data_IF_649138818036
#
_entry.id   IF_649138818036
#
_cell.length_a   1.000
_cell.length_b   1.000
_cell.length_c   1.000
_cell.angle_alpha   90.00
_cell.angle_beta   90.00
_cell.angle_gamma   90.00
#
_symmetry.space_group_name_H-M   'P 1'
#
loop_
_entity.id
_entity.type
_entity.pdbx_description
1 polymer ?
#
# COMPACT_ATOMS: atom_id res chain seq x y z
N UNK A 1 -47.08 -1.15 -6.71
CA UNK A 1 -46.93 -2.48 -7.05
C UNK A 1 -46.61 -3.71 -5.72
N UNK A 2 -47.93 -3.62 -5.46
CA UNK A 2 -48.53 -5.19 -4.70
C UNK A 2 -48.51 -6.65 -5.64
N UNK A 3 -48.13 -7.20 -4.62
CA UNK A 3 -48.33 -8.74 -4.57
C UNK A 3 -47.06 -9.65 -3.73
N UNK A 4 -48.12 -10.55 -2.69
CA UNK A 4 -46.95 -12.03 -2.41
C UNK A 4 -47.76 -12.05 -1.26
N UNK A 5 -47.74 -12.83 -0.82
CA UNK A 5 -48.54 -14.46 -1.01
C UNK A 5 -49.58 -14.72 0.57
N UNK A 6 -50.20 -15.90 0.18
CA UNK A 6 -51.03 -16.51 0.92
C UNK A 6 -51.25 -17.37 2.02
N UNK A 7 -51.28 -16.77 2.92
CA UNK A 7 -50.67 -17.87 4.60
C UNK A 7 -51.94 -19.44 4.14
N UNK A 8 -51.82 -20.17 4.41
CA UNK A 8 -52.82 -21.72 5.05
C UNK A 8 -52.25 -21.78 6.33
N UNK A 9 -53.26 -21.71 6.66
CA UNK A 9 -53.94 -22.25 8.20
C UNK A 9 -54.15 -23.48 8.47
N UNK A 10 -53.54 -24.91 8.89
CA UNK A 10 -53.87 -25.88 8.66
C UNK A 10 -54.94 -26.17 10.44
N UNK A 11 -55.96 -26.16 10.43
CA UNK A 11 -56.89 -26.61 11.41
C UNK A 11 -55.75 -28.41 12.07
N UNK A 12 -55.67 -27.90 13.44
CA UNK A 12 -55.21 -29.29 14.62
C UNK A 12 -56.40 -29.80 15.11
N UNK A 13 -57.21 -30.92 14.86
CA UNK A 13 -57.51 -31.74 15.41
C UNK A 13 -56.82 -32.01 16.78
N UNK A 14 -57.80 -31.70 18.00
CA UNK A 14 -57.82 -32.49 19.75
C UNK A 14 -58.33 -33.74 19.95
N UNK A 15 -57.24 -34.39 19.57
CA UNK A 15 -57.45 -36.18 20.12
C UNK A 15 -57.52 -35.77 21.80
N UNK A 16 -58.44 -36.85 22.26
CA UNK A 16 -58.52 -36.57 23.43
C UNK A 16 -58.07 -38.07 24.05
N UNK A 17 -56.85 -37.17 24.78
CA UNK A 17 -56.26 -38.50 26.03
C UNK A 17 -56.95 -39.30 27.07
N UNK A 18 -57.42 -40.87 26.49
CA UNK A 18 -57.64 -41.36 27.81
C UNK A 18 -56.68 -41.90 28.73
N UNK A 19 -57.02 -41.81 30.27
CA UNK A 19 -56.16 -41.86 31.22
C UNK A 19 -56.41 -43.10 31.68
N UNK A 20 -55.31 -43.75 30.80
CA UNK A 20 -54.51 -45.18 31.50
C UNK A 20 -53.54 -44.78 32.55
N UNK A 21 -54.12 -45.17 34.08
CA UNK A 21 -53.92 -45.11 34.98
C UNK A 21 -52.89 -46.11 35.38
N UNK A 22 -51.71 -46.06 35.02
CA UNK A 22 -50.28 -46.62 35.02
C UNK A 22 -49.89 -46.98 36.80
N UNK A 23 -49.96 -48.24 37.12
CA UNK A 23 -49.62 -48.22 39.17
C UNK A 23 -48.02 -46.75 39.23
N UNK A 24 -47.69 -46.72 40.13
CA UNK A 24 -47.14 -46.01 40.54
C UNK A 24 -45.96 -46.45 40.63
N UNK A 25 -45.71 -47.49 40.67
CA UNK A 25 -44.33 -48.53 40.71
C UNK A 25 -43.78 -48.21 38.97
N UNK A 26 -44.72 -48.87 38.09
CA UNK A 26 -43.85 -48.39 36.63
C UNK A 26 -43.39 -47.36 36.16
N UNK A 27 -44.21 -45.76 36.78
CA UNK A 27 -43.73 -44.69 36.73
C UNK A 27 -42.45 -44.21 36.84
N UNK A 28 -42.25 -45.18 38.19
CA UNK A 28 -40.85 -44.79 38.80
C UNK A 28 -39.70 -45.88 37.88
N UNK A 29 -40.24 -46.87 37.71
CA UNK A 29 -39.34 -47.62 36.97
C UNK A 29 -39.29 -46.61 35.38
N UNK A 30 -40.28 -46.35 34.72
CA UNK A 30 -39.91 -45.70 33.20
C UNK A 30 -39.10 -44.57 33.62
N UNK A 31 -38.96 -43.62 34.64
CA UNK A 31 -38.53 -42.20 35.00
C UNK A 31 -37.15 -42.66 34.97
N UNK A 32 -36.54 -43.91 36.59
CA UNK A 32 -35.03 -44.76 36.41
C UNK A 32 -34.78 -44.73 35.03
N UNK A 33 -35.58 -45.40 33.76
CA UNK A 33 -34.75 -46.46 32.76
C UNK A 33 -34.72 -44.42 31.95
N UNK A 34 -35.70 -43.30 32.06
CA UNK A 34 -35.23 -42.31 31.09
C UNK A 34 -34.27 -41.77 31.71
N UNK A 35 -33.90 -41.44 33.01
CA UNK A 35 -33.03 -40.87 33.84
C UNK A 35 -31.26 -41.08 33.62
N UNK A 36 -31.62 -42.25 33.24
CA UNK A 36 -30.25 -43.91 33.27
C UNK A 36 -30.06 -43.10 31.67
N UNK A 37 -30.56 -43.41 30.96
CA UNK A 37 -30.59 -42.99 29.16
C UNK A 37 -30.39 -41.53 28.87
N UNK A 38 -30.72 -40.27 30.02
CA UNK A 38 -30.45 -38.86 29.57
C UNK A 38 -28.65 -38.77 30.21
N UNK A 39 -28.47 -39.77 31.55
CA UNK A 39 -27.44 -39.35 31.57
C UNK A 39 -26.49 -40.23 31.34
N UNK A 40 -26.31 -41.31 30.60
CA UNK A 40 -25.65 -41.93 29.62
C UNK A 40 -25.30 -41.16 28.41
N UNK A 41 -26.63 -40.50 27.83
CA UNK A 41 -26.45 -39.61 26.34
C UNK A 41 -25.67 -38.28 26.66
N UNK A 42 -25.86 -37.86 28.20
CA UNK A 42 -24.80 -36.35 28.30
C UNK A 42 -23.64 -36.69 28.42
N UNK A 43 -22.98 -38.02 29.20
CA UNK A 43 -21.65 -38.46 28.93
C UNK A 43 -21.29 -38.56 27.76
N UNK A 44 -21.75 -39.37 26.78
CA UNK A 44 -21.63 -39.52 25.48
C UNK A 44 -21.84 -37.90 24.82
N UNK A 45 -22.55 -37.42 24.84
CA UNK A 45 -21.98 -35.97 24.05
C UNK A 45 -21.07 -35.14 24.47
N UNK A 46 -20.23 -35.03 26.07
CA UNK A 46 -18.80 -34.70 26.51
C UNK A 46 -18.08 -35.12 26.06
N UNK A 47 -17.86 -36.48 25.92
CA UNK A 47 -16.56 -37.48 25.50
C UNK A 47 -16.29 -36.61 23.76
N UNK A 48 -17.72 -36.69 22.87
CA UNK A 48 -17.41 -36.22 21.53
C UNK A 48 -17.34 -35.02 21.06
N UNK A 49 -17.74 -33.96 22.32
CA UNK A 49 -17.12 -32.74 22.45
C UNK A 49 -15.93 -32.63 22.72
N UNK A 50 -15.55 -33.29 23.77
CA UNK A 50 -14.03 -32.92 24.56
C UNK A 50 -12.99 -33.97 23.02
N UNK A 51 -13.23 -34.39 22.28
CA UNK A 51 -12.32 -35.51 21.37
C UNK A 51 -12.15 -34.22 20.09
N UNK A 52 -13.50 -33.51 19.78
CA UNK A 52 -13.42 -32.74 19.04
C UNK A 52 -12.72 -31.48 18.86
N UNK A 53 -13.04 -30.95 20.55
CA UNK A 53 -11.87 -29.59 21.19
C UNK A 53 -10.26 -30.27 21.60
N UNK A 54 -10.46 -32.09 21.37
CA UNK A 54 -8.87 -32.22 21.78
C UNK A 54 -8.13 -32.21 19.87
N UNK A 55 -8.98 -32.74 18.75
CA UNK A 55 -8.65 -32.88 17.52
C UNK A 55 -8.06 -31.44 17.03
N UNK A 56 -8.83 -30.48 17.82
CA UNK A 56 -8.74 -28.74 17.41
C UNK A 56 -7.38 -28.08 17.57
N UNK A 57 -6.91 -28.84 19.08
CA UNK A 57 -5.97 -28.40 19.30
C UNK A 57 -5.00 -29.07 18.85
N UNK A 58 -4.41 -30.71 18.61
CA UNK A 58 -3.54 -31.25 17.09
C UNK A 58 -4.06 -30.84 16.40
N UNK A 59 -4.81 -30.31 15.49
CA UNK A 59 -4.74 -29.43 14.34
C UNK A 59 -3.70 -28.25 13.94
N UNK A 60 -2.57 -28.50 14.72
CA UNK A 60 -1.70 -27.45 14.56
C UNK A 60 -0.83 -28.12 13.39
N UNK A 61 -0.79 -27.29 12.24
CA UNK A 61 -0.40 -27.85 11.25
C UNK A 61 0.98 -27.59 10.85
N UNK A 62 1.47 -28.45 10.42
CA UNK A 62 3.24 -27.83 10.04
C UNK A 62 3.52 -27.01 9.80
N UNK A 63 3.34 -25.64 10.59
CA UNK A 63 4.05 -24.14 10.17
C UNK A 63 5.37 -23.95 9.80
N UNK A 64 5.97 -25.35 9.28
CA UNK A 64 7.29 -25.19 8.70
C UNK A 64 7.49 -24.61 7.51
N UNK A 65 7.29 -23.04 6.84
CA UNK A 65 7.88 -23.13 5.61
C UNK A 65 9.29 -23.15 5.08
N UNK A 66 9.09 -24.44 4.41
CA UNK A 66 10.67 -24.50 4.34
C UNK A 66 10.81 -23.61 2.95
N UNK A 67 11.97 -23.14 3.45
CA UNK A 67 12.47 -22.12 2.49
C UNK A 67 14.23 -22.15 2.07
N UNK A 68 13.72 -22.91 0.81
CA UNK A 68 15.37 -23.27 0.36
C UNK A 68 15.59 -23.03 -1.60
N UNK A 69 16.56 -23.29 -1.62
CA UNK A 69 16.99 -22.61 -3.03
C UNK A 69 15.73 -22.94 -4.44
N UNK A 70 15.09 -23.74 -3.63
CA UNK A 70 14.09 -24.25 -4.96
C UNK A 70 13.05 -23.15 -4.83
N UNK A 71 12.87 -22.66 -4.01
CA UNK A 71 11.66 -21.31 -3.61
C UNK A 71 11.99 -20.38 -4.94
N UNK A 72 13.21 -19.87 -5.03
CA UNK A 72 13.71 -19.07 -5.23
C UNK A 72 12.91 -18.68 -7.09
N UNK A 73 12.37 -17.74 -7.60
CA UNK A 73 12.13 -17.27 -8.82
C UNK A 73 13.33 -16.13 -9.16
N UNK A 74 13.70 -15.88 -10.22
CA UNK A 74 14.15 -14.89 -10.49
C UNK A 74 13.33 -14.04 -10.92
N UNK A 75 13.20 -12.25 -10.98
CA UNK A 75 12.41 -11.55 -11.44
C UNK A 75 13.09 -10.37 -11.85
N UNK A 76 13.06 -9.82 -12.70
CA UNK A 76 12.98 -8.12 -13.39
C UNK A 76 12.28 -7.51 -12.35
N UNK A 77 13.25 -6.38 -11.88
CA UNK A 77 12.76 -5.51 -10.77
C UNK A 77 12.81 -4.26 -11.40
N UNK A 78 11.45 -3.51 -11.78
CA UNK A 78 11.50 -2.28 -12.20
C UNK A 78 11.12 -1.28 -11.40
N UNK A 79 11.51 0.16 -11.48
CA UNK A 79 11.42 1.36 -10.69
C UNK A 79 11.35 2.41 -11.95
N UNK A 80 10.46 2.87 -12.09
CA UNK A 80 10.65 3.89 -13.33
C UNK A 80 9.33 5.15 -13.14
N UNK A 81 9.31 6.02 -13.06
CA UNK A 81 8.36 7.57 -13.53
C UNK A 81 8.54 7.57 -14.45
N UNK A 82 7.52 7.85 -15.34
CA UNK A 82 7.09 9.38 -16.27
C UNK A 82 6.96 10.71 -16.30
N UNK A 83 7.07 11.65 -16.43
CA UNK A 83 6.82 13.20 -16.08
C UNK A 83 6.92 13.88 -17.50
N UNK A 84 5.59 14.47 -17.73
CA UNK A 84 5.21 15.43 -18.84
C UNK A 84 6.23 16.50 -19.16
N UNK A 85 6.63 16.84 -20.20
CA UNK A 85 7.77 17.89 -20.60
C UNK A 85 9.11 17.66 -20.04
N UNK A 86 9.63 16.40 -19.36
CA UNK A 86 10.97 15.37 -19.72
C UNK A 86 10.94 14.53 -20.33
N UNK A 87 12.61 14.46 -20.75
CA UNK A 87 12.67 13.15 -21.41
C UNK A 87 12.82 12.07 -19.77
N UNK A 88 12.60 10.72 -20.56
CA UNK A 88 12.79 9.50 -19.75
C UNK A 88 14.00 9.62 -19.90
N UNK A 89 14.35 9.46 -17.72
CA UNK A 89 15.26 8.86 -17.12
C UNK A 89 15.43 8.39 -16.02
N UNK A 90 16.64 7.76 -15.35
CA UNK A 90 15.87 7.27 -13.67
C UNK A 90 15.05 6.22 -13.99
N UNK A 91 15.32 4.99 -15.37
CA UNK A 91 14.50 3.87 -15.13
C UNK A 91 15.26 2.89 -14.76
N UNK A 92 15.15 2.22 -13.51
CA UNK A 92 16.05 1.53 -12.68
C UNK A 92 15.46 0.45 -13.33
N UNK A 93 15.93 -0.86 -13.58
CA UNK A 93 15.89 -2.07 -14.15
C UNK A 93 16.64 -3.03 -13.38
N UNK A 94 16.46 -3.83 -12.62
CA UNK A 94 17.65 -4.20 -10.97
C UNK A 94 16.48 -5.96 -10.96
N UNK A 95 17.12 -6.76 -10.34
CA UNK A 95 16.89 -8.19 -9.59
C UNK A 95 16.54 -7.98 -9.08
N UNK A 96 16.12 -9.44 -8.39
CA UNK A 96 15.47 -9.66 -7.08
C UNK A 96 16.92 -11.29 -6.58
N UNK A 97 16.87 -11.29 -5.13
CA UNK A 97 17.63 -12.02 -4.79
C UNK A 97 17.04 -13.15 -3.93
N UNK A 98 17.71 -14.52 -3.77
CA UNK A 98 16.66 -15.42 -2.80
C UNK A 98 17.68 -14.60 -1.38
N UNK A 99 16.94 -15.54 -0.64
CA UNK A 99 16.39 -15.17 1.11
C UNK A 99 17.71 -16.19 1.21
N UNK A 100 18.81 -14.97 2.12
CA UNK A 100 19.92 -15.17 2.44
C UNK A 100 20.98 -14.94 1.67
N UNK A 101 21.19 -14.77 0.80
CA UNK A 101 22.10 -14.82 -0.11
C UNK A 101 22.94 -13.22 -0.02
N UNK A 102 23.99 -13.65 -0.06
CA UNK A 102 24.70 -12.69 -0.34
C UNK A 102 25.01 -11.74 -1.37
N UNK A 103 24.64 -10.06 -0.96
CA UNK A 103 23.95 -9.52 -2.22
C UNK A 103 25.34 -8.48 -2.60
N UNK A 104 25.97 -9.08 -3.50
CA UNK A 104 26.41 -8.23 -4.61
C UNK A 104 26.23 -7.37 -5.57
N UNK A 105 26.50 -5.90 -4.99
CA UNK A 105 26.23 -4.85 -5.12
C UNK A 105 26.48 -4.27 -6.53
N UNK A 106 27.16 -4.85 -7.46
CA UNK A 106 27.33 -5.01 -8.81
C UNK A 106 26.78 -5.40 -9.34
N UNK A 107 25.77 -6.47 -9.32
CA UNK A 107 25.19 -7.05 -9.85
C UNK A 107 23.62 -7.12 -9.63
N UNK A 108 23.34 -6.21 -8.83
CA UNK A 108 22.19 -5.83 -8.65
C UNK A 108 21.26 -4.92 -10.11
N UNK A 109 21.74 -4.10 -10.76
CA UNK A 109 21.35 -3.43 -12.10
C UNK A 109 22.04 -4.32 -13.07
N UNK A 110 20.45 -4.52 -13.81
CA UNK A 110 20.75 -5.43 -15.38
C UNK A 110 21.27 -4.68 -16.50
N UNK A 111 23.06 -4.34 -16.25
CA UNK A 111 23.22 -3.25 -17.26
C UNK A 111 23.36 -3.76 -18.59
N UNK A 112 23.22 -5.55 -18.97
CA UNK A 112 22.92 -5.77 -20.26
C UNK A 112 21.54 -6.39 -20.73
N UNK A 113 20.63 -5.49 -20.02
CA UNK A 113 19.21 -5.57 -20.07
C UNK A 113 18.73 -4.99 -21.67
N UNK A 114 17.84 -5.12 -22.64
CA UNK A 114 17.59 -4.23 -23.67
C UNK A 114 15.92 -4.19 -23.13
N UNK A 115 16.58 -2.49 -23.09
CA UNK A 115 15.34 -2.24 -22.45
C UNK A 115 14.77 -0.83 -23.37
N UNK A 116 13.32 -0.77 -23.81
CA UNK A 116 12.57 -0.08 -24.68
C UNK A 116 11.49 0.73 -24.26
N UNK A 117 10.84 2.02 -24.59
CA UNK A 117 9.28 2.53 -24.24
C UNK A 117 9.09 2.98 -25.64
N UNK A 118 7.72 2.33 -25.67
CA UNK A 118 6.81 2.60 -27.10
C UNK A 118 6.04 3.49 -26.85
N UNK A 119 5.61 4.75 -27.11
CA UNK A 119 4.83 5.10 -27.59
C UNK A 119 3.38 4.86 -28.06
N UNK A 120 2.71 4.96 -27.66
CA UNK A 120 1.27 3.79 -28.11
C UNK A 120 0.64 4.85 -28.50
N UNK A 121 0.61 6.24 -28.93
CA UNK A 121 -0.48 6.95 -29.87
C UNK A 121 0.36 6.56 -30.94
N UNK A 122 1.60 7.31 -31.70
CA UNK A 122 2.06 6.47 -32.99
C UNK A 122 3.09 5.13 -32.94
N UNK A 123 3.14 4.39 -32.09
CA UNK A 123 3.78 3.00 -32.20
C UNK A 123 5.37 3.32 -32.20
N UNK A 124 6.12 4.94 -31.69
CA UNK A 124 7.41 4.71 -32.09
C UNK A 124 7.95 4.34 -31.13
N UNK A 125 8.91 3.28 -30.94
CA UNK A 125 9.73 2.65 -30.22
C UNK A 125 10.92 3.24 -29.67
N UNK A 126 10.99 3.84 -28.46
CA UNK A 126 12.73 4.15 -28.32
C UNK A 126 13.25 3.71 -27.43
N UNK A 127 14.50 2.93 -27.71
CA UNK A 127 15.53 2.07 -26.82
C UNK A 127 16.25 2.87 -25.56
N UNK A 128 16.07 2.58 -24.46
CA UNK A 128 16.74 3.30 -23.68
C UNK A 128 18.54 2.61 -23.14
N UNK A 129 19.24 3.28 -22.92
CA UNK A 129 20.73 2.80 -22.84
C UNK A 129 21.37 3.08 -21.26
N UNK A 130 21.95 1.78 -20.63
CA UNK A 130 22.12 2.07 -19.63
C UNK A 130 23.32 2.95 -18.82
N UNK A 131 23.10 4.38 -18.05
CA UNK A 131 23.88 5.19 -17.72
C UNK A 131 24.75 4.00 -15.86
N UNK A 132 26.02 3.80 -16.49
CA UNK A 132 26.95 2.50 -15.88
C UNK A 132 27.34 3.69 -13.92
N UNK A 133 27.58 5.25 -14.48
CA UNK A 133 27.72 5.97 -13.42
C UNK A 133 26.65 5.84 -12.84
N UNK A 134 25.44 5.73 -12.72
CA UNK A 134 24.43 6.08 -12.11
C UNK A 134 23.26 4.58 -11.58
N UNK A 135 23.74 3.87 -12.28
CA UNK A 135 22.87 2.33 -12.47
C UNK A 135 21.43 2.60 -12.88
N UNK A 136 21.21 3.32 -13.76
CA UNK A 136 19.87 3.28 -14.84
C UNK A 136 19.48 3.52 -15.68
N UNK A 137 18.64 3.29 -16.50
CA UNK A 137 18.60 3.61 -17.95
C UNK A 137 17.77 4.72 -18.12
N UNK A 138 18.17 5.41 -18.84
CA UNK A 138 17.93 6.76 -19.54
C UNK A 138 17.70 6.51 -21.57
N UNK A 139 17.19 8.03 -21.87
CA UNK A 139 16.65 7.94 -23.28
C UNK A 139 17.92 8.33 -23.71
N UNK A 140 18.89 7.79 -24.68
CA UNK A 140 19.67 8.63 -25.42
C UNK A 140 19.21 10.40 -26.44
N UNK A 141 17.96 10.47 -26.80
CA UNK A 141 17.20 11.36 -27.66
C UNK A 141 17.07 12.51 -26.55
N UNK A 142 18.04 13.64 -26.90
CA UNK A 142 18.00 14.82 -26.10
C UNK A 142 16.72 15.76 -26.44
N UNK A 143 15.86 15.14 -27.75
CA UNK A 143 14.79 15.98 -27.90
C UNK A 143 13.45 15.69 -27.59
N UNK A 144 13.32 14.05 -27.47
CA UNK A 144 12.11 13.10 -27.20
C UNK A 144 11.33 13.52 -25.34
N UNK A 145 10.77 13.89 -25.52
CA UNK A 145 9.90 14.21 -24.76
C UNK A 145 8.44 14.09 -23.99
N UNK A 146 7.85 12.91 -22.61
CA UNK A 146 6.90 12.74 -22.27
C UNK A 146 5.96 13.51 -22.97
N UNK A 147 4.14 13.12 -23.23
CA UNK A 147 3.72 14.10 -23.61
C UNK A 147 2.33 13.63 -22.20
N UNK A 148 1.21 15.05 -22.01
CA UNK A 148 0.58 14.71 -21.51
C UNK A 148 -0.70 13.64 -21.77
N UNK A 149 -1.41 13.07 -21.17
CA UNK A 149 -2.48 12.30 -21.64
C UNK A 149 -2.16 11.02 -22.66
N UNK A 150 -0.88 10.87 -22.66
CA UNK A 150 -0.32 9.82 -23.55
C UNK A 150 0.14 8.76 -22.92
N UNK A 151 -0.16 7.36 -23.87
CA UNK A 151 0.43 6.12 -23.09
C UNK A 151 1.54 5.62 -23.85
N UNK A 152 2.69 5.24 -22.38
CA UNK A 152 3.46 4.79 -22.65
C UNK A 152 3.64 3.31 -22.51
N UNK A 153 4.49 2.25 -23.09
CA UNK A 153 4.66 1.06 -23.09
C UNK A 153 6.15 0.62 -22.25
N UNK A 154 6.25 0.46 -21.30
CA UNK A 154 7.92 -0.10 -20.84
C UNK A 154 8.22 -1.60 -21.26
N UNK A 155 9.20 -1.95 -22.07
CA UNK A 155 9.65 -3.38 -22.48
C UNK A 155 10.78 -3.60 -22.10
N UNK A 156 11.29 -5.10 -21.30
CA UNK A 156 12.51 -5.16 -20.79
C UNK A 156 12.72 -6.66 -20.92
N UNK A 157 13.77 -7.02 -21.38
CA UNK A 157 14.22 -8.63 -22.07
C UNK A 157 15.60 -8.70 -21.02
N UNK A 158 15.56 -9.15 -20.35
CA UNK A 158 16.88 -9.69 -19.59
C UNK A 158 17.42 -10.83 -19.48
N UNK A 159 18.70 -11.17 -18.98
CA UNK A 159 19.15 -12.49 -18.58
C UNK A 159 19.33 -13.05 -17.20
N UNK A 160 18.60 -13.54 -16.19
CA UNK A 160 18.91 -13.20 -14.87
C UNK A 160 19.40 -14.91 -14.67
N UNK A 161 20.57 -15.39 -13.94
CA UNK A 161 20.73 -16.44 -13.52
C UNK A 161 20.60 -17.93 -14.60
N UNK A 162 20.35 -17.46 -15.71
CA UNK A 162 20.92 -18.35 -17.41
C UNK A 162 19.78 -18.61 -17.83
N UNK A 163 18.60 -17.60 -17.48
CA UNK A 163 17.00 -17.70 -17.33
C UNK A 163 16.91 -16.51 -17.92
N UNK A 164 16.15 -16.60 -19.33
CA UNK A 164 15.29 -15.21 -20.48
C UNK A 164 14.21 -14.92 -19.79
N UNK A 165 13.92 -13.57 -19.13
CA UNK A 165 12.88 -13.13 -18.97
C UNK A 165 12.67 -12.02 -19.28
N UNK A 166 11.16 -11.72 -19.11
CA UNK A 166 10.62 -10.71 -19.98
C UNK A 166 9.54 -9.40 -19.17
N UNK A 167 9.62 -8.93 -19.01
CA UNK A 167 8.46 -7.78 -18.45
C UNK A 167 8.07 -6.86 -19.13
N UNK A 168 6.98 -6.00 -19.26
CA UNK A 168 5.94 -5.02 -19.75
C UNK A 168 5.32 -4.52 -19.01
N UNK A 169 5.30 -3.04 -18.91
CA UNK A 169 4.03 -2.19 -18.25
C UNK A 169 2.90 -1.13 -19.06
N UNK A 170 2.38 -1.05 -19.14
CA UNK A 170 1.71 0.30 -19.39
C UNK A 170 0.92 1.32 -18.31
N UNK A 171 1.96 2.36 -18.67
CA UNK A 171 0.75 3.76 -17.79
C UNK A 171 0.75 4.67 -18.51
N UNK A 172 -0.35 5.71 -18.25
CA UNK A 172 -0.84 6.88 -19.17
C UNK A 172 -0.60 7.78 -18.06
N UNK A 173 0.02 8.90 -18.50
CA UNK A 173 0.46 10.28 -18.04
C UNK A 173 -0.77 10.69 -18.01
N UNK A 174 -1.14 11.37 -16.68
CA UNK A 174 -2.30 12.35 -16.13
C UNK A 174 -2.39 13.35 -17.03
N UNK A 175 -3.14 14.38 -17.34
CA UNK A 175 -4.03 15.14 -18.15
C UNK A 175 -2.95 16.65 -17.59
N UNK A 176 -2.89 17.64 -18.19
CA UNK A 176 -2.53 19.20 -17.73
C UNK A 176 -3.64 19.72 -16.78
N UNK A 177 -2.63 21.10 -15.72
CA UNK A 177 -3.85 21.36 -14.64
C UNK A 177 -3.26 21.23 -13.39
N UNK A 178 -2.80 19.86 -13.44
CA UNK A 178 -1.87 20.16 -11.78
C UNK A 178 -1.36 21.53 -11.48
N UNK A 179 -1.84 22.21 -10.28
CA UNK A 179 -0.87 23.68 -9.72
C UNK A 179 -1.57 24.34 -8.60
N UNK A 180 -0.44 23.72 -7.39
CA UNK A 180 -0.14 24.53 -6.18
C UNK A 180 -0.85 26.10 -6.37
N UNK A 181 -2.01 26.15 -5.41
CA UNK A 181 -2.65 27.22 -5.12
C UNK A 181 -1.72 27.97 -3.99
N UNK A 182 -1.67 28.79 -4.30
CA UNK A 182 -0.37 29.71 -3.15
C UNK A 182 -1.24 30.59 -2.40
N UNK A 183 -2.12 30.83 -2.96
CA UNK A 183 -3.30 32.06 -2.33
C UNK A 183 -4.23 31.20 -1.14
N UNK A 184 -4.51 29.85 -1.56
CA UNK A 184 -5.25 28.94 -0.80
C UNK A 184 -4.36 28.15 0.78
N UNK A 185 -2.78 28.46 -0.06
CA UNK A 185 -2.07 27.39 0.19
C UNK A 185 -1.10 27.93 1.99
N UNK A 186 -1.06 27.29 3.15
CA UNK A 186 0.22 27.99 3.83
C UNK A 186 1.32 27.29 3.47
N UNK A 187 2.47 28.13 3.26
CA UNK A 187 3.87 27.97 2.81
C UNK A 187 4.34 29.09 2.99
N UNK A 188 5.86 28.90 2.58
CA UNK A 188 6.94 29.75 3.54
C UNK A 188 7.40 29.80 4.86
N UNK A 189 7.50 30.66 5.29
CA UNK A 189 7.82 30.69 7.05
C UNK A 189 6.89 30.46 8.06
N UNK A 190 7.50 29.12 8.50
CA UNK A 190 6.06 28.97 9.39
C UNK A 190 6.63 28.72 10.68
N UNK A 191 6.51 29.65 12.33
CA UNK A 191 7.08 28.58 13.85
C UNK A 191 6.44 27.55 13.49
N UNK A 192 6.81 26.39 14.25
CA UNK A 192 6.65 25.54 14.74
C UNK A 192 5.63 25.27 15.68
N UNK A 193 4.75 24.66 15.14
CA UNK A 193 3.23 24.65 15.70
C UNK A 193 2.78 25.81 16.35
N UNK A 194 2.59 27.05 15.40
CA UNK A 194 2.37 28.35 15.43
C UNK A 194 0.95 28.62 15.35
N UNK A 195 0.41 29.38 16.20
CA UNK A 195 -1.09 29.49 16.90
C UNK A 195 -1.64 30.85 16.21
N UNK A 196 -3.12 30.56 15.40
CA UNK A 196 -3.55 31.85 15.06
C UNK A 196 -4.24 33.05 16.21
N UNK A 197 -4.36 33.87 15.90
CA UNK A 197 -5.15 35.16 17.26
C UNK A 197 -6.10 34.43 18.15
N UNK A 198 -6.81 33.59 17.40
CA UNK A 198 -7.84 32.74 18.57
C UNK A 198 -6.99 31.30 19.20
N UNK A 199 -5.78 31.06 19.14
CA UNK A 199 -5.10 29.59 19.74
C UNK A 199 -5.68 28.76 19.01
N UNK A 200 -5.83 28.88 17.80
CA UNK A 200 -5.84 27.57 17.23
C UNK A 200 -4.55 27.15 16.63
N UNK A 201 -4.00 25.88 16.37
CA UNK A 201 -2.97 25.25 15.55
C UNK A 201 -3.21 25.76 14.13
N UNK A 202 -1.98 26.52 13.41
CA UNK A 202 -2.28 26.67 12.24
C UNK A 202 -1.79 25.55 11.36
N UNK A 203 -2.20 24.66 10.88
CA UNK A 203 -1.71 23.51 10.01
C UNK A 203 -1.17 23.86 8.92
N UNK A 204 -0.10 23.57 8.29
CA UNK A 204 1.08 23.70 6.92
C UNK A 204 -0.33 23.01 6.11
N UNK A 205 -0.85 23.04 4.98
CA UNK A 205 -1.34 22.55 3.96
C UNK A 205 -1.56 23.30 2.70
N UNK A 206 -1.08 22.23 1.87
CA UNK A 206 -1.41 22.38 0.00
C UNK A 206 -2.90 22.52 -0.34
N UNK A 207 -2.85 23.48 -0.88
CA UNK A 207 -4.13 23.71 -1.47
C UNK A 207 -3.90 23.99 -3.35
N UNK A 208 -4.60 22.94 -4.09
CA UNK A 208 -4.23 22.78 -5.25
C UNK A 208 -5.26 22.64 -6.51
N UNK A 209 -5.09 22.93 -7.36
CA UNK A 209 -6.27 22.27 -8.90
C UNK A 209 -5.77 20.93 -9.45
N UNK A 210 -6.49 20.02 -9.71
CA UNK A 210 -6.67 18.52 -9.52
C UNK A 210 -5.75 18.81 -11.34
N UNK A 211 -5.64 17.75 -11.73
CA UNK A 211 -5.00 17.29 -12.67
C UNK A 211 -6.15 15.98 -13.24
N UNK A 212 -6.39 16.38 -14.75
CA UNK A 212 -7.73 15.23 -15.18
C UNK A 212 -6.74 14.16 -14.96
N UNK A 213 -7.75 12.93 -14.72
CA UNK A 213 -7.28 11.64 -14.95
C UNK A 213 -6.56 10.96 -14.00
N UNK A 214 -5.87 11.62 -13.01
CA UNK A 214 -4.74 11.11 -11.99
C UNK A 214 -6.18 10.18 -11.27
N UNK A 215 -5.13 9.36 -11.13
CA UNK A 215 -5.61 8.08 -9.70
C UNK A 215 -5.65 8.64 -7.90
N UNK A 216 -4.52 9.44 -8.49
CA UNK A 216 -4.43 9.70 -6.84
C UNK A 216 -3.80 11.11 -6.68
N UNK A 217 -3.56 11.70 -5.73
CA UNK A 217 -2.72 12.32 -5.01
C UNK A 217 -1.58 12.73 -4.13
N UNK A 218 -0.44 12.53 -4.34
CA UNK A 218 0.88 11.91 -3.36
C UNK A 218 1.58 13.79 -2.70
N UNK A 219 1.67 13.98 -1.69
CA UNK A 219 2.26 14.85 -1.25
C UNK A 219 3.67 14.34 -0.93
N UNK A 220 4.85 14.44 -0.95
CA UNK A 220 5.95 14.27 -0.31
C UNK A 220 6.48 15.54 0.41
N UNK A 221 6.96 15.35 1.50
CA UNK A 221 7.22 16.36 2.28
C UNK A 221 9.16 15.68 2.48
N UNK A 222 9.56 16.75 1.86
CA UNK A 222 11.43 16.39 2.40
C UNK A 222 12.04 17.46 3.19
N UNK A 223 12.55 17.22 4.73
CA UNK A 223 13.37 18.22 4.81
C UNK A 223 14.97 18.37 4.41
N UNK A 224 14.91 19.22 3.86
CA UNK A 224 16.50 19.58 3.28
C UNK A 224 17.89 19.97 3.85
N UNK A 225 17.17 20.18 5.38
CA UNK A 225 18.24 20.43 6.02
C UNK A 225 18.50 19.73 7.76
N UNK A 226 18.03 18.26 6.97
CA UNK A 226 17.61 16.93 8.14
C UNK A 226 18.85 16.72 9.09
N UNK A 227 18.82 17.49 10.22
CA UNK A 227 20.22 16.90 10.66
C UNK A 227 19.96 16.70 12.16
N UNK A 228 20.58 15.79 13.26
CA UNK A 228 20.41 15.38 14.78
C UNK A 228 20.50 16.98 15.41
N UNK A 229 21.01 18.15 14.55
CA UNK A 229 20.84 19.61 15.38
C UNK A 229 19.64 20.08 15.08
N UNK A 230 18.90 20.11 13.75
CA UNK A 230 17.69 20.60 13.28
C UNK A 230 16.92 20.02 13.80
N UNK A 231 16.89 18.48 13.96
CA UNK A 231 15.27 17.76 14.59
C UNK A 231 14.76 18.08 16.12
N UNK A 232 13.54 18.43 16.10
CA UNK A 232 12.46 18.74 16.79
C UNK A 232 12.39 17.57 18.00
N UNK A 233 12.81 18.10 19.38
CA UNK A 233 12.86 17.20 20.16
C UNK A 233 11.02 17.53 21.50
N UNK A 234 10.53 18.49 21.05
CA UNK A 234 9.38 18.16 21.50
C UNK A 234 8.28 18.54 20.50
N UNK A 235 8.52 17.05 19.67
CA UNK A 235 7.58 16.71 18.51
C UNK A 235 6.60 16.14 19.43
N UNK A 236 5.43 15.79 18.78
CA UNK A 236 3.94 15.32 19.41
C UNK A 236 4.59 13.53 19.76
N UNK A 237 4.70 12.98 18.91
CA UNK A 237 5.16 11.92 19.48
C UNK A 237 6.24 11.43 20.43
N UNK A 238 7.10 12.80 21.15
CA UNK A 238 7.80 12.38 22.14
C UNK A 238 9.33 11.97 21.74
N UNK A 239 8.96 11.17 20.14
CA UNK A 239 10.22 10.70 19.46
C UNK A 239 11.80 11.66 20.01
N UNK A 240 12.86 10.62 20.40
CA UNK A 240 14.39 11.15 20.71
C UNK A 240 15.10 10.61 19.37
N UNK A 241 15.80 11.10 18.60
CA UNK A 241 16.00 10.83 17.42
C UNK A 241 17.55 9.72 17.71
N UNK A 242 18.05 10.13 18.97
CA UNK A 242 19.22 9.46 19.48
C UNK A 242 19.46 8.09 19.75
N UNK A 243 18.14 7.66 20.81
CA UNK A 243 17.64 6.58 21.38
C UNK A 243 16.97 6.09 19.71
N UNK A 244 16.37 6.85 18.82
CA UNK A 244 16.22 5.90 17.51
C UNK A 244 17.26 5.66 16.84
N UNK A 245 18.23 6.12 16.56
CA UNK A 245 19.31 5.82 16.34
C UNK A 245 20.30 4.76 17.01
N UNK A 246 20.39 4.89 17.96
CA UNK A 246 20.89 3.64 18.74
C UNK A 246 20.47 2.35 18.60
N UNK A 247 19.09 2.29 18.42
CA UNK A 247 18.34 1.20 17.54
C UNK A 247 17.88 0.85 16.33
N UNK A 248 19.26 1.84 15.80
CA UNK A 248 19.22 1.61 14.25
C UNK A 248 18.29 2.30 12.95
N UNK A 249 17.87 3.30 13.85
CA UNK A 249 17.23 4.19 12.71
C UNK A 249 17.99 5.14 12.11
N UNK A 250 18.03 5.67 10.95
CA UNK A 250 18.62 7.11 10.17
C UNK A 250 18.03 7.97 10.12
N UNK A 251 18.77 9.35 10.06
CA UNK A 251 17.97 10.44 9.74
C UNK A 251 17.05 10.52 8.66
N UNK A 252 17.38 9.92 7.81
CA UNK A 252 16.16 9.34 6.46
C UNK A 252 14.86 9.07 6.95
N UNK A 253 15.21 8.16 7.79
CA UNK A 253 14.23 7.81 8.61
C UNK A 253 12.64 8.70 8.74
N UNK A 254 13.04 10.13 8.98
CA UNK A 254 12.17 10.97 9.47
C UNK A 254 12.44 12.16 8.52
N UNK A 255 13.50 12.14 7.69
CA UNK A 255 13.44 13.18 6.51
C UNK A 255 12.23 13.02 5.91
N UNK A 256 11.94 11.88 4.94
CA UNK A 256 10.93 11.50 4.08
C UNK A 256 9.66 11.24 4.79
N UNK A 257 8.39 11.77 4.27
CA UNK A 257 7.07 11.71 4.95
C UNK A 257 6.45 11.71 3.54
N UNK A 258 5.28 11.55 3.64
CA UNK A 258 4.22 11.79 2.05
C UNK A 258 2.65 10.83 3.06
N UNK A 259 1.72 11.94 2.40
CA UNK A 259 0.36 11.55 2.68
C UNK A 259 -0.45 11.92 1.59
N UNK A 260 -1.00 11.00 0.97
CA UNK A 260 -2.39 10.91 -0.17
C UNK A 260 -3.42 11.27 0.06
N UNK A 261 -4.41 11.73 -0.72
CA UNK A 261 -5.72 11.48 -0.78
C UNK A 261 -6.06 11.07 -2.46
N UNK A 262 -7.55 10.80 -2.27
CA UNK A 262 -8.31 10.57 -3.81
C UNK A 262 -8.51 11.65 -4.15
N UNK A 263 -9.04 11.24 -6.10
CA UNK A 263 -9.50 12.40 -6.82
C UNK A 263 -11.15 13.04 -5.61
N UNK A 264 -11.49 12.60 -5.04
CA UNK A 264 -12.94 12.99 -4.73
C UNK A 264 -12.76 13.88 -3.67
N UNK A 265 -11.43 14.17 -2.83
CA UNK A 265 -11.37 14.83 -2.04
C UNK A 265 -11.27 16.52 -2.06
N UNK A 266 -12.37 16.95 -3.46
CA UNK A 266 -12.57 18.56 -3.81
C UNK A 266 -13.42 19.16 -2.64
N UNK A 267 -12.74 20.55 -2.67
CA UNK A 267 -13.83 21.54 -1.31
C UNK A 267 -13.90 22.49 -2.49
N UNK A 268 -14.69 22.70 -3.56
CA UNK A 268 -15.05 23.57 -4.97
C UNK A 268 -14.31 23.53 -5.47
N UNK A 269 -13.30 24.11 -6.08
CA UNK A 269 -12.51 24.06 -7.49
C UNK A 269 -11.14 23.54 -7.34
N UNK A 270 -11.27 23.58 -6.04
CA UNK A 270 -9.53 23.42 -5.24
C UNK A 270 -9.59 21.85 -4.54
N UNK A 271 -8.65 21.17 -4.31
CA UNK A 271 -8.33 20.11 -3.45
C UNK A 271 -7.23 20.53 -2.08
N UNK A 272 -7.14 19.57 -1.54
CA UNK A 272 -6.44 20.26 -0.10
C UNK A 272 -5.92 18.94 0.43
N UNK A 273 -4.50 19.06 1.26
CA UNK A 273 -3.95 17.85 1.21
C UNK A 273 -3.03 18.99 3.22
N UNK A 274 -3.62 18.12 4.30
CA UNK A 274 -2.93 19.31 4.91
C UNK A 274 -1.64 18.44 5.59
N UNK A 275 -0.61 19.03 5.52
CA UNK A 275 0.44 18.55 6.63
C UNK A 275 0.63 18.45 7.79
N UNK A 276 0.71 17.45 8.27
CA UNK A 276 0.46 17.30 10.02
C UNK A 276 1.48 17.09 10.58
N UNK A 277 1.44 18.04 11.70
CA UNK A 277 2.81 18.22 12.15
C UNK A 277 3.91 17.26 12.98
N UNK A 278 3.54 15.77 12.59
CA UNK A 278 4.03 14.57 13.11
C UNK A 278 4.71 14.49 11.87
N UNK A 279 4.65 15.02 10.79
CA UNK A 279 5.19 14.86 9.23
C UNK A 279 6.47 15.53 9.42
N UNK A 280 6.72 16.63 10.17
CA UNK A 280 8.01 17.87 10.10
C UNK A 280 8.47 17.82 11.77
N UNK A 281 9.73 16.85 11.10
CA UNK A 281 10.63 16.19 12.23
C UNK A 281 11.90 17.20 12.39
N UNK A 282 11.89 18.22 11.40
CA UNK A 282 13.24 18.78 11.62
C UNK A 282 12.89 20.85 11.65
N UNK A 283 13.91 21.42 12.07
CA UNK A 283 13.68 23.24 11.95
C UNK A 283 14.71 23.21 10.53
N UNK A 284 13.94 24.48 10.07
CA UNK A 284 14.53 24.83 8.61
C UNK A 284 14.06 24.37 7.51
N UNK A 285 14.67 24.49 5.91
CA UNK A 285 13.47 23.99 4.85
C UNK A 285 13.37 22.74 4.51
N UNK A 286 11.96 22.42 4.12
CA UNK A 286 10.77 21.75 3.44
C UNK A 286 10.69 21.89 2.15
N UNK A 287 11.22 20.91 1.03
CA UNK A 287 10.46 20.63 -0.27
C UNK A 287 8.96 19.84 -0.33
N UNK A 288 8.34 20.11 -0.44
CA UNK A 288 7.02 19.79 -0.60
C UNK A 288 6.75 20.02 -2.24
N UNK A 289 6.38 18.19 -2.50
CA UNK A 289 6.46 17.93 -3.83
C UNK A 289 4.93 17.10 -3.99
N UNK A 290 3.73 17.98 -4.81
CA UNK A 290 2.34 17.17 -5.07
C UNK A 290 2.57 16.76 -6.17
N UNK A 291 2.25 15.12 -6.26
CA UNK A 291 2.02 14.60 -7.31
C UNK A 291 1.27 13.89 -7.70
N UNK A 292 0.00 14.10 -9.26
CA UNK A 292 -1.03 13.80 -9.69
C UNK A 292 -0.12 12.30 -10.38
N UNK A 293 -1.04 11.32 -9.73
CA UNK A 293 -0.08 9.98 -9.96
C UNK A 293 -1.12 9.21 -11.12
N UNK A 294 -0.76 8.35 -11.76
CA UNK A 294 -1.27 7.70 -13.00
C UNK A 294 -2.15 6.01 -11.27
N UNK A 295 -2.30 5.60 -12.30
CA UNK A 295 -2.95 4.13 -11.46
C UNK A 295 -2.17 3.23 -11.41
N UNK A 296 -0.99 3.17 -11.88
CA UNK A 296 0.14 2.21 -11.47
C UNK A 296 0.92 2.57 -10.73
N UNK A 297 1.62 4.02 -10.21
CA UNK A 297 1.99 4.95 -8.89
C UNK A 297 0.99 4.23 -7.75
N UNK A 298 -0.42 4.75 -8.07
CA UNK A 298 -1.81 4.51 -7.26
C UNK A 298 -1.45 3.04 -6.20
N UNK A 299 -1.43 2.13 -7.10
CA UNK A 299 -1.60 0.78 -6.85
C UNK A 299 0.08 0.46 -6.22
N UNK A 300 1.36 1.13 -6.47
CA UNK A 300 2.37 0.30 -5.95
C UNK A 300 2.39 0.85 -4.42
N UNK A 301 1.97 2.20 -4.83
CA UNK A 301 2.23 2.97 -3.13
C UNK A 301 1.02 2.51 -2.17
N UNK A 302 0.02 2.06 -2.59
CA UNK A 302 -0.93 1.67 -1.92
C UNK A 302 -0.60 0.02 -0.97
N UNK A 303 -0.12 -0.71 -2.34
CA UNK A 303 0.24 -2.19 -1.69
C UNK A 303 1.54 -2.52 -1.36
N UNK A 304 2.94 -1.76 -1.79
CA UNK A 304 4.08 -2.27 -1.42
C UNK A 304 4.56 -2.66 -0.36
N UNK A 305 3.60 -2.04 0.83
CA UNK A 305 3.65 -2.28 2.12
C UNK A 305 2.60 -2.78 3.07
N UNK A 306 1.48 -3.67 1.91
CA UNK A 306 0.90 -4.11 2.56
C UNK A 306 0.60 -5.51 2.17
N UNK A 307 1.24 -5.97 2.55
CA UNK A 307 1.35 -7.47 2.24
C UNK A 307 0.91 -8.57 3.03
N UNK A 308 0.66 -8.08 4.13
CA UNK A 308 -0.20 -8.79 5.63
C UNK A 308 -1.44 -8.40 5.92
N UNK A 309 -2.55 -9.43 5.49
CA UNK A 309 -3.86 -9.50 5.81
C UNK A 309 -4.39 -9.45 7.54
N UNK A 310 -5.26 -8.54 8.18
CA UNK A 310 -5.47 -9.13 9.34
C UNK A 310 -5.83 -10.20 10.00
N UNK A 311 -6.09 -11.69 9.06
CA UNK A 311 -5.60 -12.85 9.71
C UNK A 311 -4.56 -13.48 9.44
N UNK A 312 -3.47 -12.58 9.17
CA UNK A 312 -2.24 -12.66 9.40
C UNK A 312 -1.73 -13.84 7.90
N UNK A 313 -2.15 -13.72 7.00
CA UNK A 313 -2.10 -13.93 5.36
C UNK A 313 -1.80 -13.24 4.59
N UNK A 314 -0.85 -13.90 3.62
CA UNK A 314 0.33 -12.91 3.00
C UNK A 314 -0.16 -12.92 1.19
N UNK A 315 0.10 -11.70 0.61
CA UNK A 315 -0.18 -11.61 -0.70
C UNK A 315 0.83 -10.76 -1.19
N UNK A 316 0.98 -10.56 -2.17
CA UNK A 316 1.90 -10.14 -3.03
C UNK A 316 1.37 -8.58 -3.53
N UNK A 317 2.23 -7.72 -3.07
CA UNK A 317 1.53 -6.22 -3.86
C UNK A 317 1.41 -6.27 -4.96
N UNK A 318 -0.19 -5.23 -5.75
CA UNK A 318 -0.30 -5.24 -7.10
C UNK A 318 0.67 -4.80 -7.52
N UNK A 319 1.10 -5.43 -8.77
CA UNK A 319 2.18 -4.50 -9.59
C UNK A 319 1.57 -4.75 -11.16
N UNK A 320 1.31 -3.74 -11.62
CA UNK A 320 0.48 -3.33 -13.14
C UNK A 320 1.70 -3.96 -14.00
N UNK A 321 2.44 -4.81 -14.01
CA UNK A 321 3.45 -5.58 -14.53
C UNK A 321 2.95 -7.26 -15.58
N UNK A 322 3.26 -7.15 -16.50
CA UNK A 322 2.87 -8.69 -17.47
C UNK A 322 4.03 -9.28 -17.49
N UNK A 323 4.44 -10.31 -17.54
CA UNK A 323 5.56 -11.58 -17.09
C UNK A 323 6.57 -11.78 -16.03
N UNK A 324 7.90 -11.54 -16.11
CA UNK A 324 8.59 -11.98 -15.01
C UNK A 324 8.96 -10.69 -13.98
N UNK A 325 8.11 -9.63 -14.14
CA UNK A 325 8.58 -8.76 -13.66
C UNK A 325 7.95 -8.07 -12.23
N UNK A 326 8.10 -7.33 -11.42
CA UNK A 326 7.61 -6.58 -10.09
C UNK A 326 8.36 -5.34 -9.78
N UNK A 327 7.35 -4.51 -9.14
CA UNK A 327 7.78 -3.17 -8.88
C UNK A 327 6.77 -2.56 -9.89
N UNK A 328 7.45 -1.24 -10.29
CA UNK A 328 6.33 0.05 -11.23
C UNK A 328 7.13 0.56 -11.90
N UNK A 329 6.08 0.45 -12.96
CA UNK A 329 6.15 1.21 -14.13
C UNK A 329 5.32 2.51 -14.09
N UNK A 330 5.44 3.58 -13.81
CA UNK A 330 4.00 4.77 -13.73
C UNK A 330 4.44 6.22 -14.48
N UNK A 331 3.75 7.17 -14.03
CA UNK A 331 3.66 8.79 -14.35
C UNK A 331 2.85 9.37 -13.74
N UNK A 332 3.36 10.29 -13.58
CA UNK A 332 2.51 11.44 -12.96
C UNK A 332 3.14 13.02 -13.39
N UNK A 333 2.23 13.88 -12.97
CA UNK A 333 2.29 15.62 -12.86
C UNK A 333 2.63 15.86 -11.70
N UNK A 334 4.07 16.83 -11.51
CA UNK A 334 4.23 17.69 -10.82
C UNK A 334 3.72 18.57 -10.50
N UNK A 335 4.18 19.54 -9.11
CA UNK A 335 4.49 20.65 -9.02
C UNK A 335 4.90 20.92 -7.24
N UNK A 336 5.66 21.94 -7.44
CA UNK A 336 6.48 22.19 -5.97
C UNK A 336 6.15 23.81 -5.02
N UNK A 337 6.44 23.42 -3.66
CA UNK A 337 6.40 24.84 -2.93
C UNK A 337 7.21 24.41 -1.85
N UNK A 338 8.08 25.15 -1.15
CA UNK A 338 8.82 25.32 -0.42
C UNK A 338 7.75 25.58 1.39
N UNK A 339 8.32 25.33 2.50
CA UNK A 339 8.43 25.41 3.38
C UNK A 339 9.49 25.93 4.48
N UNK A 340 9.34 26.87 5.41
CA UNK A 340 10.59 26.67 6.39
C UNK A 340 9.91 26.97 7.49
N UNK A 341 10.42 26.26 8.66
CA UNK A 341 9.85 25.95 9.73
C UNK A 341 10.93 26.43 11.00
N UNK A 342 10.37 27.45 11.36
CA UNK A 342 11.14 28.32 12.06
C UNK A 342 10.89 27.83 13.95
N UNK A 343 12.29 27.53 14.85
CA UNK A 343 12.06 27.67 16.12
C UNK A 343 11.39 28.84 16.46
N UNK A 344 10.54 28.78 17.25
CA UNK A 344 9.48 30.22 18.26
C UNK A 344 11.20 30.49 19.03
N UNK A 345 10.81 31.78 19.17
CA UNK A 345 11.55 32.51 19.91
C UNK A 345 12.11 32.48 21.44
#
# INVERSE_FOLDING_TARGET
MSSHSRGRVALRWTQGDAVTGKSKDEKKKTELINMRKTMVQSKTIQYVLFTLALSLLFACGKTSVEIDESTYEPKIVINGYLYPDKRPTRIFITRNFPVGATIDKEKIALADADVSITDLSDGSVHPLVFNGAFGFFESPESNWRIAYEQSYRLQVNATIDGQALSAASTTTVPGPGLQIDLAHSVYGDLYYRQKDGNGNLISPRVAYRQSPDAAFYLLSVAGLDASVESFIYENPVGTDIRKAMERGANIEDFQYRAKWTRPENRQGDLSVIEVNWYMIWFYGRYRLVLYAGDRNFYHFYNTHKRVQEPDGNLHQPLFDIEGDGIGVFGSAVTDTVYLNILKKP
#
